data_IF_953461346293
#
_entry.id   IF_953461346293
#
_cell.length_a   1.000
_cell.length_b   1.000
_cell.length_c   1.000
_cell.angle_alpha   90.00
_cell.angle_beta   90.00
_cell.angle_gamma   90.00
#
_symmetry.space_group_name_H-M   'P 1'
#
loop_
_entity.id
_entity.type
_entity.pdbx_description
1 polymer ?
#
# COMPACT_ATOMS: atom_id res chain seq x y z
N UNK A 1 9.56 4.84 8.51
CA UNK A 1 8.72 4.17 7.78
C UNK A 1 7.21 5.82 9.00
N UNK A 2 6.47 5.54 7.68
CA UNK A 2 5.54 6.64 8.55
C UNK A 2 4.44 6.25 8.97
N UNK A 3 3.06 6.74 8.93
CA UNK A 3 1.85 6.49 9.44
C UNK A 3 1.59 6.39 7.98
N UNK A 4 1.32 7.31 7.15
CA UNK A 4 1.15 7.30 5.88
C UNK A 4 1.22 5.94 4.63
N UNK A 5 2.41 5.29 5.00
CA UNK A 5 3.02 4.28 4.27
C UNK A 5 2.33 2.83 4.76
N UNK A 6 1.88 2.44 6.01
CA UNK A 6 1.24 1.95 6.65
C UNK A 6 -0.48 1.63 6.53
N UNK A 7 -0.96 3.12 6.28
CA UNK A 7 -2.37 2.96 5.46
C UNK A 7 -2.22 2.73 3.83
N UNK A 8 -1.21 3.11 3.35
CA UNK A 8 -1.41 2.94 1.57
C UNK A 8 -1.81 1.78 1.37
N UNK A 9 -0.45 0.75 1.94
CA UNK A 9 -0.31 -0.95 2.35
C UNK A 9 -1.60 -1.51 3.00
N UNK A 10 -2.31 -1.23 3.72
CA UNK A 10 -3.39 -1.60 4.16
C UNK A 10 -5.02 -1.52 3.11
N UNK A 11 -4.68 -0.45 2.50
CA UNK A 11 -5.45 0.07 1.19
C UNK A 11 -5.62 -1.08 -0.05
N UNK A 12 -3.99 -1.43 -0.54
CA UNK A 12 -3.48 -2.08 -1.18
C UNK A 12 -3.87 -3.65 -1.63
N UNK A 13 -3.77 -4.17 0.27
CA UNK A 13 -3.97 -5.46 0.75
C UNK A 13 -5.61 -5.65 0.58
N UNK A 14 -6.37 -4.77 0.88
CA UNK A 14 -7.51 -4.87 0.96
C UNK A 14 -7.99 -4.68 -0.70
N UNK A 15 -7.77 -4.14 -1.42
CA UNK A 15 -8.17 -3.95 -2.81
C UNK A 15 -7.84 -5.65 -3.37
N UNK A 16 -6.35 -5.87 -2.99
CA UNK A 16 -6.16 -7.44 -3.41
C UNK A 16 -6.77 -8.54 -2.85
N UNK A 17 -7.48 -8.07 -1.98
CA UNK A 17 -8.10 -9.55 -1.17
C UNK A 17 -9.45 -9.30 -1.42
N UNK A 18 -10.09 -8.04 -2.20
CA UNK A 18 -11.71 -7.98 -2.24
C UNK A 18 -11.73 -8.30 -3.42
N UNK A 19 -10.62 -7.83 -4.19
CA UNK A 19 -11.01 -7.92 -5.74
C UNK A 19 -11.79 -6.73 -6.41
N UNK A 20 -11.50 -5.47 -5.77
CA UNK A 20 -12.04 -4.65 -5.61
C UNK A 20 -11.01 -3.58 -6.41
N UNK A 21 -11.16 -2.94 -7.35
CA UNK A 21 -10.01 -1.69 -8.07
C UNK A 21 -10.29 -0.74 -7.04
N UNK A 22 -9.08 0.11 -6.76
CA UNK A 22 -8.96 1.42 -5.84
C UNK A 22 -8.61 2.51 -7.02
N UNK A 23 -9.02 3.67 -6.65
CA UNK A 23 -8.08 4.70 -7.68
C UNK A 23 -6.34 5.22 -7.55
N UNK A 24 -5.92 5.72 -8.38
CA UNK A 24 -4.51 5.53 -7.96
C UNK A 24 -4.47 6.34 -6.56
N UNK A 25 -3.45 6.06 -6.36
CA UNK A 25 -2.64 6.22 -4.69
C UNK A 25 -2.02 7.63 -4.62
N UNK A 26 -1.68 8.00 -6.02
CA UNK A 26 -1.14 9.21 -6.18
C UNK A 26 -2.44 10.73 -6.27
N UNK A 27 -3.33 10.24 -6.30
CA UNK A 27 -4.92 10.90 -6.14
C UNK A 27 -4.98 11.55 -4.81
N UNK A 28 -4.33 10.44 -3.85
CA UNK A 28 -5.03 10.44 -2.36
C UNK A 28 -3.80 10.52 -1.78
N UNK A 29 -2.36 10.23 -1.68
CA UNK A 29 -1.41 10.05 -1.28
C UNK A 29 0.00 10.73 -2.14
N UNK A 30 0.34 11.76 -1.55
CA UNK A 30 1.28 12.20 -1.91
C UNK A 30 2.71 11.37 -1.49
N UNK A 31 3.30 10.32 -2.39
CA UNK A 31 4.60 9.82 -1.75
C UNK A 31 5.23 9.64 -2.79
N UNK A 32 7.11 9.83 -2.09
CA UNK A 32 8.19 10.17 -3.25
C UNK A 32 8.32 9.06 -3.00
N UNK A 33 9.48 8.26 -4.65
CA UNK A 33 9.67 7.15 -4.62
C UNK A 33 10.38 5.97 -3.33
N UNK A 34 11.31 6.73 -2.45
CA UNK A 34 11.47 5.68 -1.56
C UNK A 34 10.55 4.90 -0.62
N UNK A 35 9.40 5.98 -0.26
CA UNK A 35 8.13 6.06 0.22
C UNK A 35 7.27 4.82 -0.19
N UNK A 36 7.27 5.29 -1.88
CA UNK A 36 6.67 3.81 -2.34
C UNK A 36 7.47 2.44 -2.37
N UNK A 37 8.45 2.22 -2.82
CA UNK A 37 9.28 1.55 -2.15
C UNK A 37 8.52 0.72 -1.08
N UNK A 38 9.35 1.96 0.35
CA UNK A 38 9.02 1.17 1.82
C UNK A 38 7.03 0.44 1.86
N UNK A 39 6.62 1.28 0.79
CA UNK A 39 5.01 1.16 1.23
C UNK A 39 4.54 -1.08 0.32
N UNK A 40 5.95 -0.71 -0.85
CA UNK A 40 5.67 -2.11 -1.65
C UNK A 40 6.51 -3.11 -0.24
N UNK A 41 7.12 -3.25 0.40
CA UNK A 41 8.10 -4.04 1.20
C UNK A 41 6.91 -4.42 2.17
N UNK A 42 5.72 -3.78 2.88
CA UNK A 42 4.79 -3.56 3.69
C UNK A 42 3.73 -4.48 3.10
N UNK A 43 3.58 -4.23 1.89
CA UNK A 43 2.88 -5.00 0.75
C UNK A 43 2.57 -6.15 0.76
N UNK A 44 4.19 -6.55 0.44
CA UNK A 44 4.99 -7.98 0.42
C UNK A 44 5.25 -8.87 1.31
N UNK A 45 4.99 -8.05 2.64
CA UNK A 45 4.61 -9.27 4.04
C UNK A 45 3.34 -9.39 4.77
N UNK A 46 2.56 -8.31 4.29
CA UNK A 46 1.30 -8.55 4.72
C UNK A 46 0.87 -9.55 3.35
N UNK A 47 1.08 -10.26 2.65
CA UNK A 47 0.30 -11.01 1.44
C UNK A 47 1.40 -12.00 1.78
N UNK A 48 2.44 -12.50 2.58
CA UNK A 48 3.44 -13.49 2.44
C UNK A 48 3.02 -14.08 4.12
N UNK A 49 2.84 -13.37 5.10
CA UNK A 49 2.30 -13.76 6.25
C UNK A 49 0.74 -14.84 6.17
N UNK A 50 1.52 -16.26 5.96
CA UNK A 50 0.17 -17.11 6.00
C UNK A 50 -0.52 -17.42 7.35
#
# INVERSE_FOLDING_TARGET
MTLTNKEVAKVLFKAYRYKKPIDFISENYQLNEEEAYHVQEELIDQLTVK
#
